data_IF_048413460239
#
_entry.id   IF_048413460239
#
_cell.length_a   1.000
_cell.length_b   1.000
_cell.length_c   1.000
_cell.angle_alpha   90.00
_cell.angle_beta   90.00
_cell.angle_gamma   90.00
#
_symmetry.space_group_name_H-M   'P 1'
#
loop_
_entity.id
_entity.type
_entity.pdbx_description
1 polymer ?
#
# COMPACT_ATOMS: atom_id res chain seq x y z
N UNK A 1 5.31 11.87 -20.11
CA UNK A 1 6.34 10.82 -18.84
C UNK A 1 5.38 10.27 -18.43
N UNK A 2 3.95 10.21 -17.87
CA UNK A 2 3.12 9.71 -16.81
C UNK A 2 3.00 7.92 -17.79
N UNK A 3 2.59 8.67 -19.04
CA UNK A 3 2.62 7.17 -19.95
C UNK A 3 3.45 5.68 -19.90
N UNK A 4 4.76 6.46 -20.04
CA UNK A 4 6.23 5.81 -19.78
C UNK A 4 6.14 5.19 -18.54
N UNK A 5 5.86 6.40 -17.00
CA UNK A 5 5.52 5.73 -15.90
C UNK A 5 4.29 4.59 -15.61
N UNK A 6 3.41 4.65 -16.06
CA UNK A 6 2.44 3.97 -15.69
C UNK A 6 2.91 2.64 -16.55
N UNK A 7 3.34 2.21 -17.64
CA UNK A 7 4.05 0.76 -18.77
C UNK A 7 5.11 0.70 -17.63
N UNK A 8 6.32 1.23 -17.35
CA UNK A 8 7.01 1.26 -16.56
C UNK A 8 6.72 0.45 -14.99
N UNK A 9 5.67 0.90 -14.51
CA UNK A 9 5.28 -0.16 -13.24
C UNK A 9 5.11 -1.19 -13.54
N UNK A 10 3.76 -1.28 -14.91
CA UNK A 10 3.53 -2.48 -14.90
C UNK A 10 4.07 -3.58 -15.34
N UNK A 11 5.39 -2.92 -16.24
CA UNK A 11 6.08 -4.38 -16.30
C UNK A 11 7.17 -4.63 -15.71
N UNK A 12 7.24 -3.61 -14.35
CA UNK A 12 8.32 -4.34 -13.23
C UNK A 12 7.62 -5.01 -12.31
N UNK A 13 6.14 -4.46 -11.88
CA UNK A 13 5.39 -5.18 -10.58
C UNK A 13 5.91 -6.31 -11.26
N UNK A 14 5.27 -7.04 -12.59
CA UNK A 14 5.55 -8.38 -12.48
C UNK A 14 6.95 -9.18 -12.32
N UNK A 15 7.82 -8.98 -12.32
CA UNK A 15 8.90 -9.82 -11.52
C UNK A 15 9.34 -9.22 -10.49
N UNK A 16 9.28 -8.39 -9.81
CA UNK A 16 9.32 -8.95 -8.16
C UNK A 16 7.83 -9.87 -7.34
N UNK A 17 7.81 -10.69 -7.63
CA UNK A 17 7.24 -11.65 -6.13
C UNK A 17 7.88 -11.93 -5.02
N UNK A 18 6.64 -10.75 -4.08
CA UNK A 18 7.93 -10.39 -2.82
C UNK A 18 7.75 -11.65 -2.24
N UNK A 19 8.47 -12.52 -1.48
CA UNK A 19 8.98 -13.79 -0.91
C UNK A 19 8.12 -13.89 0.61
N UNK A 20 6.89 -14.74 -0.22
CA UNK A 20 5.70 -14.81 1.07
C UNK A 20 6.47 -16.18 2.22
N UNK A 21 6.09 -15.58 3.12
CA UNK A 21 6.16 -16.39 4.47
C UNK A 21 5.22 -17.39 4.80
N UNK A 22 5.42 -18.59 4.83
CA UNK A 22 4.11 -19.50 4.93
C UNK A 22 4.53 -20.43 6.06
N UNK A 23 3.70 -20.51 7.27
CA UNK A 23 4.24 -22.20 8.18
C UNK A 23 3.09 -23.26 7.48
N UNK A 24 3.20 -24.58 7.82
CA UNK A 24 2.71 -25.41 7.14
C UNK A 24 2.47 -26.55 8.69
N UNK A 25 0.84 -26.43 8.97
CA UNK A 25 0.35 -27.19 10.09
C UNK A 25 -0.21 -28.45 9.43
N UNK A 26 0.89 -29.71 9.95
CA UNK A 26 0.14 -30.93 10.24
C UNK A 26 -0.14 -32.17 10.39
N UNK A 27 -1.05 -32.22 10.70
CA UNK A 27 -1.83 -33.18 11.35
C UNK A 27 -1.31 -34.32 11.60
N UNK A 28 -0.02 -35.29 10.52
CA UNK A 28 0.41 -36.35 10.25
C UNK A 28 1.38 -36.58 10.54
N UNK A 29 2.71 -37.46 9.55
CA UNK A 29 3.72 -37.67 10.15
C UNK A 29 4.49 -36.21 9.74
N UNK A 30 6.37 -36.21 9.98
CA UNK A 30 6.88 -35.27 10.29
C UNK A 30 7.53 -35.60 8.39
N UNK A 31 7.55 -36.67 7.94
CA UNK A 31 7.68 -36.98 6.51
C UNK A 31 6.45 -36.21 5.72
N UNK A 32 5.33 -35.90 6.28
CA UNK A 32 4.45 -36.31 5.10
C UNK A 32 4.80 -33.95 5.04
N UNK A 33 4.93 -33.57 5.76
CA UNK A 33 5.13 -31.97 5.80
C UNK A 33 6.17 -31.62 5.29
N UNK A 34 7.13 -32.22 5.51
CA UNK A 34 8.57 -31.94 4.73
C UNK A 34 8.08 -32.45 3.36
N UNK A 35 7.67 -33.63 2.96
CA UNK A 35 7.63 -33.83 1.68
C UNK A 35 6.81 -32.30 1.14
N UNK A 36 5.80 -32.32 1.39
CA UNK A 36 4.92 -30.53 0.88
C UNK A 36 5.47 -29.77 0.67
N UNK A 37 6.68 -28.98 1.91
CA UNK A 37 7.78 -28.15 1.58
C UNK A 37 8.97 -28.49 0.78
N UNK A 38 8.91 -29.08 0.76
CA UNK A 38 10.06 -29.49 -0.37
C UNK A 38 9.46 -29.24 -1.79
N UNK A 39 7.99 -29.56 -2.49
CA UNK A 39 7.04 -29.42 -3.29
C UNK A 39 6.71 -28.15 -3.56
N UNK A 40 6.39 -27.32 -2.70
CA UNK A 40 6.16 -26.05 -2.76
C UNK A 40 7.37 -25.34 -2.82
N UNK A 41 8.20 -25.25 -2.32
CA UNK A 41 9.54 -24.54 -2.42
C UNK A 41 10.35 -24.97 -3.40
N UNK A 42 10.14 -25.80 -4.47
CA UNK A 42 10.90 -26.31 -5.55
C UNK A 42 9.30 -25.66 -6.98
N UNK A 43 8.56 -25.73 -6.62
CA UNK A 43 7.51 -24.88 -7.39
C UNK A 43 7.10 -23.25 -7.29
N UNK A 44 7.33 -23.11 -6.38
CA UNK A 44 7.09 -21.36 -5.67
C UNK A 44 8.85 -20.86 -5.41
N UNK A 45 9.55 -20.26 -6.12
CA UNK A 45 10.32 -19.20 -5.68
C UNK A 45 10.14 -17.99 -5.04
N UNK A 46 8.92 -17.77 -5.09
CA UNK A 46 8.40 -16.42 -4.67
C UNK A 46 7.54 -17.11 -2.81
N UNK A 47 7.41 -18.30 -2.63
CA UNK A 47 7.10 -18.92 -1.46
C UNK A 47 8.11 -19.95 -0.69
N UNK A 48 8.34 -18.84 0.67
CA UNK A 48 9.23 -19.51 2.03
C UNK A 48 8.64 -20.01 2.59
N UNK A 49 9.07 -21.54 3.15
CA UNK A 49 8.42 -22.21 4.44
C UNK A 49 9.15 -21.53 5.59
N UNK A 50 8.90 -20.83 6.66
CA UNK A 50 9.31 -20.75 7.84
C UNK A 50 9.36 -22.15 8.74
N UNK A 51 8.37 -22.68 8.65
CA UNK A 51 8.04 -23.73 9.93
C UNK A 51 7.41 -24.76 9.89
N UNK A 52 7.24 -25.63 10.08
CA UNK A 52 6.24 -27.07 10.02
C UNK A 52 5.80 -27.25 11.76
N UNK A 53 4.22 -27.01 11.81
CA UNK A 53 3.68 -26.70 13.53
C UNK A 53 2.78 -28.25 13.26
N UNK A 54 2.79 -28.21 14.31
CA UNK A 54 1.53 -29.73 14.80
C UNK A 54 0.50 -28.53 15.46
N UNK A 55 -0.93 -29.63 14.92
CA UNK A 55 -2.00 -28.58 15.87
C UNK A 55 -1.98 -27.96 17.15
N UNK A 56 -1.37 -28.86 17.86
CA UNK A 56 -0.82 -28.13 19.51
C UNK A 56 -0.26 -27.03 19.51
N UNK A 57 0.35 -26.43 18.27
CA UNK A 57 1.48 -25.61 18.60
C UNK A 57 0.64 -24.51 18.23
N UNK A 58 -0.64 -24.29 17.40
CA UNK A 58 -1.58 -23.16 16.66
C UNK A 58 -2.00 -22.17 17.92
N UNK A 59 -1.86 -22.71 19.26
CA UNK A 59 -2.23 -22.21 20.63
C UNK A 59 -1.39 -21.33 21.19
N UNK A 60 0.34 -21.24 20.40
CA UNK A 60 1.38 -20.56 20.88
C UNK A 60 0.85 -19.05 20.79
N UNK A 61 0.98 -18.13 21.60
CA UNK A 61 0.95 -16.40 20.83
C UNK A 61 1.62 -15.75 19.83
N UNK A 62 2.98 -16.52 19.34
CA UNK A 62 4.16 -15.85 18.62
C UNK A 62 4.56 -16.60 17.44
N UNK A 63 3.38 -17.66 17.08
CA UNK A 63 3.75 -18.29 15.47
C UNK A 63 3.21 -17.19 14.92
N UNK A 64 1.68 -16.27 14.87
CA UNK A 64 1.13 -15.61 14.06
C UNK A 64 1.90 -14.21 13.59
N UNK A 65 3.20 -13.89 14.42
CA UNK A 65 3.82 -12.68 13.82
C UNK A 65 4.39 -12.11 12.82
N UNK A 66 5.33 -13.78 12.09
CA UNK A 66 6.49 -13.90 10.93
C UNK A 66 5.89 -14.14 9.70
N UNK A 67 4.41 -14.73 9.68
CA UNK A 67 3.73 -15.52 8.30
C UNK A 67 3.08 -14.54 7.89
N UNK A 68 2.76 -15.05 6.53
CA UNK A 68 1.82 -14.31 6.11
C UNK A 68 0.64 -15.03 5.95
N UNK A 69 0.35 -16.37 5.62
CA UNK A 69 -0.30 -17.75 5.86
C UNK A 69 -0.03 -18.59 6.04
N UNK A 70 -0.73 -19.20 6.10
CA UNK A 70 -0.91 -21.16 6.79
C UNK A 70 -1.33 -21.83 5.65
N UNK A 71 -0.54 -23.01 5.41
CA UNK A 71 -0.75 -24.23 4.60
C UNK A 71 -1.01 -25.19 5.15
N UNK A 72 -2.45 -26.35 5.24
CA UNK A 72 -2.87 -26.76 6.12
C UNK A 72 -4.17 -27.89 5.04
N UNK A 73 -4.11 -28.90 5.81
CA UNK A 73 -5.17 -29.99 5.55
C UNK A 73 -6.47 -29.60 6.00
N UNK A 74 -6.78 -29.35 6.81
CA UNK A 74 -8.44 -28.79 7.42
C UNK A 74 -8.60 -27.45 7.79
N UNK A 75 -9.70 -26.85 8.32
CA UNK A 75 -9.94 -25.73 8.43
C UNK A 75 -9.60 -25.77 10.19
N UNK A 76 -9.16 -24.32 10.53
CA UNK A 76 -8.84 -24.25 11.98
C UNK A 76 -9.64 -22.38 12.46
N UNK A 77 -10.23 -23.11 13.78
CA UNK A 77 -10.98 -22.37 14.25
C UNK A 77 -9.93 -20.74 15.22
N UNK A 78 -10.04 -19.71 15.36
CA UNK A 78 -9.61 -18.49 15.77
C UNK A 78 -7.91 -18.25 15.41
N UNK A 79 -7.78 -18.85 13.82
CA UNK A 79 -6.70 -18.49 13.28
C UNK A 79 -7.08 -16.99 12.80
N UNK A 80 -6.35 -15.81 13.04
CA UNK A 80 -6.42 -14.57 12.05
C UNK A 80 -5.56 -14.62 10.69
N UNK A 81 -5.16 -15.43 10.47
CA UNK A 81 -4.14 -15.87 9.23
C UNK A 81 -4.92 -16.39 8.58
N UNK A 82 -4.84 -15.95 6.97
CA UNK A 82 -4.94 -17.06 5.61
C UNK A 82 -5.12 -17.97 5.80
N UNK A 83 -5.81 -19.01 5.90
CA UNK A 83 -5.31 -20.33 5.56
C UNK A 83 -5.60 -21.13 4.10
N UNK A 84 -4.36 -21.61 3.80
CA UNK A 84 -4.63 -22.46 2.58
C UNK A 84 -4.73 -23.83 2.73
N UNK A 85 -5.83 -24.33 2.25
CA UNK A 85 -6.45 -25.82 2.38
C UNK A 85 -5.53 -26.94 1.20
N UNK A 86 -5.26 -27.96 1.10
CA UNK A 86 -4.75 -28.29 0.23
C UNK A 86 -4.32 -30.02 0.82
N UNK A 87 -4.32 -31.00 -0.15
CA UNK A 87 -4.21 -32.41 0.08
C UNK A 87 -2.36 -33.05 0.73
N UNK A 88 -2.25 -34.07 1.22
CA UNK A 88 -0.60 -34.30 1.28
C UNK A 88 -0.41 -34.44 -0.48
N UNK A 89 -0.76 -35.06 -1.07
CA UNK A 89 -0.44 -35.26 -2.33
C UNK A 89 0.14 -33.98 -2.82
N UNK A 90 -0.21 -32.55 -2.46
CA UNK A 90 -0.16 -31.46 -3.65
C UNK A 90 0.02 -31.88 -5.14
N UNK A 91 -0.81 -31.54 -5.54
CA UNK A 91 -1.47 -32.13 -6.99
C UNK A 91 -1.37 -30.27 -8.27
N UNK A 92 -0.93 -30.94 -9.32
CA UNK A 92 -1.55 -29.62 -10.15
C UNK A 92 -2.36 -28.67 -10.26
N UNK A 93 -3.31 -29.26 -9.69
CA UNK A 93 -4.85 -28.46 -9.06
C UNK A 93 -4.39 -27.14 -8.06
N UNK A 94 -3.39 -28.13 -6.60
CA UNK A 94 -3.68 -27.35 -5.62
C UNK A 94 -2.39 -26.46 -5.94
N UNK A 95 -2.01 -26.48 -6.93
CA UNK A 95 -0.68 -25.65 -7.62
C UNK A 95 -1.37 -24.56 -7.90
N UNK A 96 -2.40 -24.36 -8.90
CA UNK A 96 -2.70 -23.21 -9.09
C UNK A 96 -3.63 -22.75 -8.56
N UNK A 97 -4.42 -23.48 -7.50
CA UNK A 97 -5.12 -22.76 -6.42
C UNK A 97 -3.94 -22.49 -5.37
N UNK A 98 -2.79 -22.54 -4.88
CA UNK A 98 -2.10 -21.84 -4.06
C UNK A 98 -1.53 -20.37 -5.10
N UNK A 99 -1.66 -20.36 -6.43
CA UNK A 99 -0.92 -19.12 -7.16
C UNK A 99 -1.99 -18.00 -6.81
N UNK A 100 -3.27 -18.84 -7.18
CA UNK A 100 -4.64 -17.74 -7.26
C UNK A 100 -4.91 -16.90 -5.24
N UNK A 101 -4.17 -18.00 -4.61
CA UNK A 101 -4.48 -17.72 -3.20
C UNK A 101 -3.47 -16.90 -2.40
N UNK A 102 -2.24 -16.76 -3.03
CA UNK A 102 -1.13 -16.02 -2.63
C UNK A 102 -0.99 -14.96 -3.21
N UNK A 103 -1.84 -14.74 -4.84
CA UNK A 103 -2.35 -13.21 -5.59
C UNK A 103 -3.40 -12.45 -4.90
N UNK A 104 -4.22 -13.37 -4.26
CA UNK A 104 -5.24 -12.54 -3.40
C UNK A 104 -4.63 -12.02 -2.28
N UNK A 105 -3.75 -12.58 -1.30
CA UNK A 105 -3.02 -12.58 0.07
C UNK A 105 -2.35 -11.02 -0.50
N UNK A 106 -3.00 -10.19 -0.17
CA UNK A 106 -2.01 -9.09 -0.12
C UNK A 106 -1.14 -8.98 0.72
N UNK A 107 0.08 -8.32 -0.38
CA UNK A 107 0.55 -8.20 1.30
C UNK A 107 0.40 -7.04 2.12
N UNK A 108 0.01 -8.00 3.40
CA UNK A 108 -0.03 -7.03 4.57
C UNK A 108 1.11 -6.40 5.05
N UNK A 109 2.06 -5.94 4.51
CA UNK A 109 2.79 -5.03 4.23
C UNK A 109 1.95 -3.49 4.83
N UNK A 110 1.11 -3.51 4.86
CA UNK A 110 0.56 -2.25 4.70
C UNK A 110 1.01 -1.27 5.74
N UNK A 111 2.40 -1.35 6.10
CA UNK A 111 3.26 0.03 6.60
C UNK A 111 3.05 1.14 5.57
N UNK A 112 2.52 2.40 5.91
CA UNK A 112 2.71 3.39 5.51
C UNK A 112 3.60 3.93 6.42
N UNK A 113 4.65 3.67 6.69
CA UNK A 113 5.48 4.45 7.27
C UNK A 113 6.12 5.42 6.66
N UNK A 114 6.23 5.50 5.30
CA UNK A 114 7.14 6.54 4.93
C UNK A 114 5.94 7.71 4.23
N UNK A 115 4.90 7.31 4.30
CA UNK A 115 3.46 8.35 4.00
C UNK A 115 3.50 9.10 5.27
N UNK A 116 3.72 8.39 6.36
CA UNK A 116 4.22 9.14 7.77
C UNK A 116 5.22 9.49 8.48
N UNK A 117 5.90 9.17 7.65
CA UNK A 117 7.51 10.10 7.71
C UNK A 117 7.40 11.37 7.43
N UNK A 118 6.60 11.42 5.85
CA UNK A 118 6.71 12.51 5.50
C UNK A 118 5.62 13.81 5.62
N UNK A 119 4.72 13.01 6.22
CA UNK A 119 3.14 14.15 6.87
C UNK A 119 4.58 13.96 8.44
N UNK A 120 5.25 15.17 7.85
CA UNK A 120 6.38 15.44 9.53
C UNK A 120 5.52 16.60 10.36
N UNK A 121 4.67 17.28 10.15
CA UNK A 121 3.82 18.00 11.08
C UNK A 121 2.23 18.04 11.28
N UNK A 122 1.54 18.10 11.92
CA UNK A 122 0.02 17.86 12.23
C UNK A 122 -0.49 18.69 11.63
N UNK A 123 0.41 19.66 11.07
CA UNK A 123 -0.26 21.27 9.87
C UNK A 123 -0.54 20.48 8.58
N UNK A 124 0.12 19.51 7.89
CA UNK A 124 0.24 18.71 6.84
C UNK A 124 -0.88 18.06 6.81
N UNK A 125 -2.01 18.01 7.95
CA UNK A 125 -3.10 16.66 7.46
C UNK A 125 -4.43 18.23 7.96
N UNK A 126 -4.98 18.06 7.12
CA UNK A 126 -5.72 18.87 6.98
C UNK A 126 -7.68 18.16 6.40
N UNK A 127 -8.72 18.67 7.29
CA UNK A 127 -9.85 18.62 6.22
C UNK A 127 -9.95 19.65 5.85
N UNK A 128 -10.93 19.88 4.69
CA UNK A 128 -11.26 20.62 3.48
C UNK A 128 -12.83 20.95 3.22
N UNK A 129 -12.93 21.93 3.02
CA UNK A 129 -14.31 22.35 3.27
C UNK A 129 -13.85 23.32 1.27
N UNK A 130 -13.89 22.91 0.26
CA UNK A 130 -14.06 23.50 -0.86
C UNK A 130 -14.48 23.12 -2.17
N UNK A 131 -15.28 23.66 -2.68
CA UNK A 131 -15.95 23.10 -3.97
C UNK A 131 -14.96 23.06 -5.17
N UNK A 132 -13.95 23.15 -5.41
CA UNK A 132 -13.22 23.46 -6.57
C UNK A 132 -11.29 22.89 -6.01
N UNK A 133 -11.07 21.93 -6.81
CA UNK A 133 -10.37 21.31 -6.65
C UNK A 133 -8.81 21.85 -6.60
N UNK A 134 -8.85 22.50 -7.26
CA UNK A 134 -7.59 24.32 -7.64
C UNK A 134 -7.44 24.31 -6.66
N UNK A 135 -8.81 25.08 -5.73
CA UNK A 135 -8.39 26.08 -4.69
C UNK A 135 -8.14 24.74 -3.50
N UNK A 136 -8.25 23.74 -3.85
CA UNK A 136 -8.24 22.99 -2.44
C UNK A 136 -6.59 22.22 -2.68
N UNK A 137 -6.01 22.23 -4.09
CA UNK A 137 -4.46 21.98 -4.15
C UNK A 137 -3.65 23.66 -3.64
N UNK A 138 -4.53 24.69 -4.15
CA UNK A 138 -4.17 25.86 -3.82
C UNK A 138 -3.33 26.31 -2.51
N UNK A 139 -4.71 25.80 -1.28
CA UNK A 139 -4.35 26.28 0.01
C UNK A 139 -3.00 25.13 0.40
N UNK A 140 -3.48 23.73 0.07
CA UNK A 140 -2.69 22.89 0.32
C UNK A 140 -0.71 23.43 0.09
N UNK A 141 -0.75 23.91 -1.35
CA UNK A 141 0.24 24.38 -1.69
C UNK A 141 1.18 25.62 -0.81
N UNK A 142 0.20 26.45 -0.81
CA UNK A 142 0.89 28.04 0.27
C UNK A 142 0.98 27.22 1.60
N UNK A 143 0.44 26.42 1.81
CA UNK A 143 1.05 25.62 3.69
C UNK A 143 2.51 24.95 3.46
N UNK A 144 2.87 25.29 2.36
CA UNK A 144 4.39 24.46 2.14
C UNK A 144 5.60 25.78 1.83
N UNK A 145 4.66 26.51 0.81
CA UNK A 145 5.50 28.02 0.28
C UNK A 145 5.29 28.40 1.97
N UNK A 146 4.84 28.73 2.60
CA UNK A 146 4.53 29.25 3.99
C UNK A 146 5.76 28.70 4.91
N UNK A 147 5.74 27.55 5.12
CA UNK A 147 6.92 27.03 5.87
C UNK A 147 8.12 26.37 5.44
N UNK A 148 8.53 26.94 3.87
CA UNK A 148 10.00 27.19 3.40
C UNK A 148 10.22 25.92 2.88
N UNK A 149 9.04 24.99 2.78
CA UNK A 149 9.15 23.33 2.44
C UNK A 149 8.98 23.69 0.67
N UNK A 150 8.59 24.41 0.09
CA UNK A 150 8.71 24.99 -0.96
C UNK A 150 8.78 26.43 -1.94
N UNK A 151 8.93 26.40 -3.23
CA UNK A 151 9.25 27.93 -3.20
C UNK A 151 7.63 28.57 -4.07
N UNK A 152 7.73 29.61 -4.27
CA UNK A 152 6.38 30.24 -4.89
C UNK A 152 6.18 29.54 -5.94
N UNK A 153 7.07 29.68 -7.01
CA UNK A 153 7.18 28.86 -8.22
C UNK A 153 6.36 27.41 -8.41
N UNK A 154 6.21 27.07 -7.69
CA UNK A 154 5.64 25.19 -6.64
C UNK A 154 4.49 25.41 -7.70
N UNK A 155 3.24 26.52 -6.82
CA UNK A 155 2.11 26.82 -6.95
C UNK A 155 2.06 26.45 -8.70
N UNK A 156 2.16 26.66 -9.05
CA UNK A 156 1.91 27.25 -11.02
C UNK A 156 2.72 26.23 -11.11
N UNK A 157 3.62 25.26 -11.27
CA UNK A 157 4.11 24.05 -11.70
C UNK A 157 2.93 23.15 -11.27
N UNK A 158 2.47 23.07 -10.61
CA UNK A 158 1.64 21.83 -9.55
C UNK A 158 0.18 22.34 -10.20
N UNK A 159 -0.38 23.42 -10.37
CA UNK A 159 -1.83 23.61 -11.26
C UNK A 159 -1.48 23.56 -12.64
N UNK A 160 -0.62 23.84 -13.44
CA UNK A 160 -0.72 23.60 -14.56
C UNK A 160 -0.21 22.38 -14.96
N UNK A 161 0.39 21.27 -14.46
CA UNK A 161 0.40 19.81 -14.19
C UNK A 161 -1.08 19.41 -14.03
N UNK A 162 -1.72 19.51 -13.19
CA UNK A 162 -2.84 19.40 -12.69
C UNK A 162 -3.87 19.36 -13.78
N UNK A 163 -4.05 20.73 -14.11
CA UNK A 163 -5.33 21.29 -15.62
C UNK A 163 -4.62 19.88 -16.82
N UNK A 164 -3.04 19.84 -16.86
CA UNK A 164 -2.79 19.08 -17.96
C UNK A 164 -2.78 17.95 -18.13
N UNK A 165 -2.84 17.10 -16.95
CA UNK A 165 -2.58 15.73 -16.55
C UNK A 165 -3.20 15.56 -15.62
N UNK A 166 -4.17 15.47 -15.09
CA UNK A 166 -4.80 14.76 -13.71
C UNK A 166 -4.10 13.68 -13.03
N UNK A 167 -3.78 14.03 -12.07
CA UNK A 167 -3.20 12.99 -11.30
C UNK A 167 -4.31 12.16 -10.40
N UNK A 168 -5.28 11.64 -10.52
CA UNK A 168 -6.33 10.52 -9.81
C UNK A 168 -5.86 9.94 -9.95
N UNK A 169 -5.35 8.73 -8.77
CA UNK A 169 -4.58 7.63 -8.72
C UNK A 169 -5.83 6.62 -8.41
N UNK A 170 -6.72 6.88 -8.61
CA UNK A 170 -8.62 5.64 -8.39
C UNK A 170 -8.71 5.87 -6.96
N UNK A 171 -10.07 5.53 -6.79
CA UNK A 171 -10.93 5.40 -5.30
C UNK A 171 -11.26 6.24 -4.58
N UNK A 172 -11.23 7.58 -5.36
CA UNK A 172 -11.54 8.73 -4.87
C UNK A 172 -10.12 9.49 -4.15
N UNK A 173 -8.77 9.07 -4.29
CA UNK A 173 -7.61 9.80 -4.14
C UNK A 173 -7.04 10.39 -5.40
N UNK A 174 -6.70 12.07 -4.96
CA UNK A 174 -5.38 12.62 -6.13
C UNK A 174 -4.19 12.97 -5.12
N UNK A 175 -3.72 12.52 -6.43
CA UNK A 175 -2.04 12.93 -5.69
C UNK A 175 -1.27 14.32 -6.73
N UNK A 176 -1.31 14.96 -6.41
CA UNK A 176 -0.92 15.68 -7.06
C UNK A 176 0.54 16.47 -6.56
N UNK A 177 1.04 16.54 -7.52
CA UNK A 177 2.90 17.07 -7.30
C UNK A 177 3.35 18.30 -9.47
N UNK A 178 3.95 18.80 -8.48
CA UNK A 178 4.70 19.84 -9.42
C UNK A 178 6.26 19.38 -9.82
N UNK A 179 6.76 20.45 -10.33
CA UNK A 179 7.99 20.34 -10.44
C UNK A 179 9.42 20.29 -9.51
N UNK A 180 9.89 19.39 -9.20
CA UNK A 180 10.84 18.98 -8.18
C UNK A 180 12.16 20.06 -7.70
N UNK A 181 12.06 20.62 -9.06
CA UNK A 181 13.03 21.67 -8.66
C UNK A 181 13.11 23.05 -8.02
N UNK A 182 11.67 23.43 -7.46
CA UNK A 182 11.05 23.80 -6.63
C UNK A 182 11.03 23.77 -5.39
N UNK A 183 11.01 22.17 -4.51
CA UNK A 183 11.53 21.77 -3.93
C UNK A 183 12.37 21.92 -2.70
N UNK A 184 11.88 22.24 -1.73
CA UNK A 184 13.44 22.86 -0.29
C UNK A 184 13.45 21.29 -0.09
N UNK A 185 12.78 20.88 0.63
CA UNK A 185 12.23 19.43 1.73
C UNK A 185 10.99 18.86 0.94
N UNK A 186 11.31 17.02 1.43
CA UNK A 186 10.38 16.50 0.89
C UNK A 186 9.47 16.67 1.93
N UNK A 187 7.98 16.45 1.55
CA UNK A 187 6.83 16.13 2.36
C UNK A 187 5.59 15.59 1.86
N UNK A 188 4.82 15.47 2.70
CA UNK A 188 3.68 15.12 1.71
C UNK A 188 2.41 15.36 2.94
N UNK A 189 1.56 16.42 2.02
CA UNK A 189 -0.02 16.74 2.54
C UNK A 189 -0.63 15.72 2.41
N UNK A 190 -1.54 15.21 4.07
CA UNK A 190 -2.76 14.60 3.81
C UNK A 190 -3.63 15.79 3.79
N UNK A 191 -4.78 15.85 3.09
CA UNK A 191 -6.11 16.43 3.37
C UNK A 191 -7.25 15.66 2.51
N UNK A 192 -8.53 15.47 3.86
CA UNK A 192 -9.92 15.15 3.38
C UNK A 192 -10.21 16.30 3.17
N UNK A 193 -11.60 16.09 1.91
CA UNK A 193 -12.72 16.86 1.90
C UNK A 193 -13.70 16.41 2.51
N UNK A 194 -14.82 17.22 3.11
CA UNK A 194 -15.60 16.75 3.88
C UNK A 194 -16.89 16.74 2.96
N UNK A 195 -16.74 17.60 1.78
CA UNK A 195 -17.33 16.46 0.42
C UNK A 195 -16.68 16.89 -0.75
N UNK A 196 -17.21 15.76 -1.19
CA UNK A 196 -16.13 15.25 -2.67
C UNK A 196 -16.75 15.47 -3.50
N UNK A 197 -15.35 16.24 -4.07
CA UNK A 197 -15.40 16.98 -5.37
C UNK A 197 -15.15 16.12 -6.42
N UNK A 198 -16.16 16.87 -7.62
CA UNK A 198 -16.40 16.06 -8.64
C UNK A 198 -15.83 16.40 -9.49
N UNK A 199 -14.53 16.00 -10.28
CA UNK A 199 -13.31 16.16 -11.15
C UNK A 199 -13.68 16.36 -12.73
N UNK A 200 -13.40 16.80 -13.59
CA UNK A 200 -14.04 16.64 -14.91
C UNK A 200 -13.75 15.16 -15.80
N UNK A 201 -13.07 14.37 -15.17
CA UNK A 201 -13.72 12.91 -15.74
C UNK A 201 -14.46 12.01 -15.02
N UNK A 202 -15.23 12.96 -14.65
CA UNK A 202 -16.72 12.29 -13.30
C UNK A 202 -16.28 11.91 -12.26
N UNK A 203 -15.33 11.90 -11.71
CA UNK A 203 -15.09 11.39 -10.87
C UNK A 203 -15.04 11.83 -9.51
N UNK A 204 -15.61 11.39 -8.22
CA UNK A 204 -15.42 12.25 -6.65
C UNK A 204 -14.28 11.78 -5.94
N UNK A 205 -13.43 13.08 -5.92
CA UNK A 205 -12.21 13.18 -5.16
C UNK A 205 -12.42 13.25 -3.85
N UNK A 206 -11.94 12.57 -2.88
CA UNK A 206 -12.53 12.43 -1.20
C UNK A 206 -10.86 12.43 -0.16
N UNK A 207 -10.17 12.40 -1.17
CA UNK A 207 -8.72 12.67 -0.39
C UNK A 207 -7.75 12.91 -1.45
N UNK A 208 -6.70 14.16 -0.78
CA UNK A 208 -5.84 14.58 -1.56
C UNK A 208 -4.64 14.39 -0.35
N UNK A 209 -3.22 13.78 -1.33
CA UNK A 209 -2.40 13.29 -1.40
C UNK A 209 -1.61 14.13 -2.04
N UNK A 210 -0.87 15.45 -1.45
CA UNK A 210 -0.47 16.21 -2.32
C UNK A 210 1.52 16.30 -2.01
N UNK A 211 2.07 15.87 -2.96
CA UNK A 211 3.41 15.41 -2.48
C UNK A 211 4.40 16.62 -3.23
N UNK A 212 5.32 16.72 -2.43
CA UNK A 212 6.52 18.01 -2.62
C UNK A 212 7.74 17.12 -2.37
N UNK A 213 8.53 16.44 -3.06
CA UNK A 213 9.43 15.52 -3.53
C UNK A 213 10.40 16.24 -3.77
N UNK A 214 11.62 16.55 -3.10
CA UNK A 214 13.06 17.14 -3.71
C UNK A 214 13.88 16.05 -4.30
N UNK A 215 14.76 16.71 -5.54
CA UNK A 215 14.88 16.12 -6.73
C UNK A 215 16.43 15.37 -5.96
N UNK A 216 17.08 15.57 -5.66
CA UNK A 216 18.43 14.85 -5.11
C UNK A 216 17.77 14.07 -3.90
N UNK A 217 16.54 14.02 -2.99
CA UNK A 217 16.65 13.29 -2.63
C UNK A 217 16.77 11.44 -2.72
N UNK A 218 17.23 10.49 -2.12
CA UNK A 218 16.96 9.21 -2.67
C UNK A 218 15.70 8.15 -3.50
N UNK A 219 16.05 8.29 -4.64
CA UNK A 219 14.96 7.35 -5.90
C UNK A 219 14.12 5.98 -5.53
N UNK A 220 15.14 5.02 -4.37
CA UNK A 220 14.48 4.14 -3.75
C UNK A 220 13.41 4.42 -2.73
N UNK A 221 13.11 5.43 -2.44
CA UNK A 221 12.38 6.43 -1.23
C UNK A 221 11.40 6.83 -1.86
N UNK A 222 11.54 7.55 -2.95
CA UNK A 222 10.31 7.65 -3.78
C UNK A 222 9.65 6.73 -4.34
N UNK A 223 10.12 5.64 -4.72
CA UNK A 223 9.59 4.49 -5.36
C UNK A 223 8.46 3.73 -3.94
N UNK A 224 9.50 3.66 -3.27
CA UNK A 224 8.38 2.80 -2.02
C UNK A 224 7.65 3.52 -1.41
N UNK A 225 7.44 5.47 -1.54
CA UNK A 225 6.52 5.95 -1.31
C UNK A 225 5.29 5.83 -2.73
N UNK A 226 5.46 5.34 -3.80
CA UNK A 226 4.37 5.03 -4.44
C UNK A 226 4.12 3.60 -4.21
N UNK A 227 4.28 2.74 -3.70
CA UNK A 227 4.65 1.00 -3.76
C UNK A 227 3.11 1.76 -2.01
N UNK A 228 3.44 2.17 -1.36
CA UNK A 228 2.47 2.89 -0.19
C UNK A 228 1.26 3.18 -0.54
N UNK A 229 1.12 4.42 -1.89
CA UNK A 229 0.10 4.74 -2.07
C UNK A 229 -0.37 3.95 -3.05
N UNK A 230 -0.20 3.23 -3.89
CA UNK A 230 -0.34 1.88 -4.54
C UNK A 230 -1.34 0.71 -3.61
N UNK A 231 -0.45 0.67 -2.83
CA UNK A 231 -1.53 -0.45 -1.47
C UNK A 231 -2.18 0.48 -0.88
N UNK A 232 -2.57 1.92 -0.69
CA UNK A 232 -3.22 2.70 0.18
C UNK A 232 -4.60 2.25 -0.96
N UNK A 233 -4.70 2.82 -2.30
CA UNK A 233 -5.98 2.70 -2.63
C UNK A 233 -6.42 1.23 -3.35
N UNK A 234 -5.96 0.50 -3.02
CA UNK A 234 -6.09 -1.17 -3.14
C UNK A 234 -6.96 -1.71 -2.13
N UNK A 235 -6.73 -0.81 -0.78
CA UNK A 235 -7.43 -1.05 0.69
C UNK A 235 -8.27 -0.28 1.12
N UNK A 236 -9.47 -0.87 0.67
CA UNK A 236 -10.55 -0.60 1.07
C UNK A 236 -10.98 -0.12 2.26
N UNK A 237 -10.48 -1.00 2.88
CA UNK A 237 -10.59 -1.27 4.66
C UNK A 237 -10.17 0.28 5.37
N UNK A 238 -8.31 0.49 4.71
CA UNK A 238 -7.97 1.70 5.09
C UNK A 238 -8.54 2.95 4.35
N UNK A 239 -8.70 2.70 3.49
CA UNK A 239 -9.69 4.09 2.69
C UNK A 239 -11.16 4.37 3.42
N UNK A 240 -11.95 3.25 3.73
CA UNK A 240 -13.19 3.60 4.43
C UNK A 240 -12.69 4.48 5.96
N UNK A 241 -11.57 3.70 6.88
CA UNK A 241 -11.03 4.36 8.12
C UNK A 241 -10.50 5.87 8.33
N UNK A 242 -9.85 5.69 6.95
CA UNK A 242 -9.20 7.32 6.68
C UNK A 242 -9.99 8.26 6.13
N UNK A 243 -11.89 8.20 5.31
CA UNK A 243 -12.59 8.79 5.49
C UNK A 243 -13.24 9.31 6.42
N UNK A 244 -13.36 8.16 7.48
CA UNK A 244 -14.19 8.51 8.75
C UNK A 244 -13.40 8.88 10.17
N UNK A 245 -12.49 8.80 10.16
CA UNK A 245 -11.31 8.89 11.66
C UNK A 245 -11.01 10.37 11.79
N UNK A 246 -11.20 10.33 13.01
CA UNK A 246 -11.17 12.20 13.78
C UNK A 246 -9.56 12.23 13.10
N UNK A 247 -9.47 13.69 12.42
CA UNK A 247 -8.33 13.62 11.37
C UNK A 247 -7.22 13.96 12.19
N UNK A 248 -6.71 14.49 13.19
CA UNK A 248 -6.08 14.33 14.02
C UNK A 248 -5.29 12.79 13.94
N UNK A 249 -6.14 11.70 14.11
CA UNK A 249 -5.98 10.05 14.47
C UNK A 249 -5.25 9.64 13.63
N UNK A 250 -5.32 10.24 11.72
CA UNK A 250 -4.54 10.08 10.46
C UNK A 250 -3.16 9.38 10.80
N UNK A 251 -2.39 10.08 11.30
CA UNK A 251 -0.98 9.99 11.42
C UNK A 251 -0.62 8.31 12.42
N UNK A 252 -1.71 8.33 13.51
CA UNK A 252 -1.75 6.92 13.88
C UNK A 252 -2.21 6.09 13.38
N UNK A 253 -2.96 6.09 12.55
CA UNK A 253 -3.48 4.98 11.83
C UNK A 253 -2.25 4.36 10.48
N UNK A 254 -2.08 5.69 10.06
CA UNK A 254 -1.00 5.62 8.96
C UNK A 254 0.63 4.18 9.41
N UNK A 255 0.97 4.30 10.67
CA UNK A 255 2.07 3.97 11.37
C UNK A 255 1.94 2.43 10.51
#
# INVERSE_FOLDING_TARGET
LTLHFQTSLERKYSKRESNKKASIVCPFSFGVSMLLKVKIEKRFDNIKIIETLREEDLKRDNFNKTIDFIIAFQEYENIQKPIFITTPLFTDEDENKLKEFTNKIKEKDTSYKLMNRLMMSDYLIRELEHDDIYEAITYLTNLLIEKHYAEKEYLQSIITREKSYPTNVGKGILFPHGDMKYIKQSVLCFARLKTPIRIRNGKDIKIILLLAYKKDDDRKVFRELFKEISNLTEDENMLDILSKCDIEKVKDILI
#
